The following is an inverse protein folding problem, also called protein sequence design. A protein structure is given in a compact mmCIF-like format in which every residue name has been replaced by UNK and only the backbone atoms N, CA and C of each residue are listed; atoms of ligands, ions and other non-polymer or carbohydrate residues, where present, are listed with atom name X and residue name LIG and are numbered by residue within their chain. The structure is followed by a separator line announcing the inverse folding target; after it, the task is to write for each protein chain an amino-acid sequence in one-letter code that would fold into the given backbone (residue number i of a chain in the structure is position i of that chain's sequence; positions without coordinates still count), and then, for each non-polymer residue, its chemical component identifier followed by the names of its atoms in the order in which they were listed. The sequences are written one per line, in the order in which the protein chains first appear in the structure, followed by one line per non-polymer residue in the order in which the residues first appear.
data_IF_456454745447
#
_entry.id   IF_456454745447
#
_cell.length_a   1.000
_cell.length_b   1.000
_cell.length_c   1.000
_cell.angle_alpha   90.00
_cell.angle_beta   90.00
_cell.angle_gamma   90.00
#
_symmetry.space_group_name_H-M   'P 1'
#
loop_
_entity.id
_entity.type
_entity.pdbx_description
1 polymer ?
#
# COMPACT_ATOMS: atom_id res chain seq x y z
N UNK A 1 7.56 -16.29 -8.04
CA UNK A 1 7.50 -15.89 -6.92
C UNK A 1 6.27 -15.94 -6.55
N UNK A 2 6.00 -15.79 -5.26
CA UNK A 2 4.57 -15.69 -4.28
C UNK A 2 4.30 -14.33 -4.52
N UNK A 3 2.66 -14.30 -4.62
CA UNK A 3 2.05 -12.88 -4.36
C UNK A 3 1.64 -12.69 -3.31
N UNK A 4 1.68 -11.85 -2.65
CA UNK A 4 1.04 -11.67 -0.76
C UNK A 4 0.30 -10.01 -0.98
N UNK A 5 -0.61 -9.67 -0.48
CA UNK A 5 -1.37 -8.30 -0.06
C UNK A 5 -1.35 -8.61 1.05
N UNK A 6 -1.02 -7.29 1.73
CA UNK A 6 -0.91 -7.45 3.35
C UNK A 6 -2.43 -7.37 3.67
N UNK A 7 -3.63 -6.59 3.19
CA UNK A 7 -4.89 -6.40 3.26
C UNK A 7 -5.30 -7.64 3.16
N UNK A 8 -5.29 -8.39 2.35
CA UNK A 8 -6.24 -9.65 1.91
C UNK A 8 -5.27 -10.78 3.17
N UNK A 9 -3.97 -10.86 3.68
CA UNK A 9 -3.53 -11.42 4.48
C UNK A 9 -3.93 -11.22 5.85
N UNK A 10 -4.75 -9.74 6.33
CA UNK A 10 -5.57 -9.36 6.90
C UNK A 10 -6.36 -10.10 7.27
N UNK A 11 -7.55 -10.09 6.15
CA UNK A 11 -8.49 -10.40 6.21
C UNK A 11 -8.95 -11.72 6.45
N UNK A 12 -7.82 -12.64 6.23
CA UNK A 12 -7.69 -14.17 6.30
C UNK A 12 -7.48 -14.58 7.60
N UNK A 13 -6.56 -13.32 8.11
CA UNK A 13 -6.32 -13.71 9.92
C UNK A 13 -7.45 -13.56 10.66
N UNK A 14 -7.84 -12.20 10.53
CA UNK A 14 -9.40 -11.90 10.96
C UNK A 14 -10.29 -12.86 10.96
N UNK A 15 -10.74 -13.03 9.50
CA UNK A 15 -12.06 -13.65 9.05
C UNK A 15 -13.17 -12.88 8.40
N UNK A 16 -12.44 -11.55 8.51
CA UNK A 16 -13.52 -9.73 8.81
C UNK A 16 -12.80 -9.21 7.76
N UNK A 17 -13.47 -8.71 6.83
CA UNK A 17 -12.86 -7.66 5.67
C UNK A 17 -12.19 -6.76 6.18
N UNK A 18 -11.19 -5.76 6.00
CA UNK A 18 -10.74 -4.71 6.41
C UNK A 18 -11.18 -3.54 6.76
N UNK A 19 -12.46 -3.21 6.22
CA UNK A 19 -13.04 -2.00 6.61
C UNK A 19 -13.81 -2.44 7.89
N UNK A 20 -14.58 -4.18 8.30
CA UNK A 20 -15.00 -4.22 9.27
C UNK A 20 -13.91 -4.10 10.44
N UNK A 21 -13.11 -4.53 10.14
CA UNK A 21 -12.02 -4.61 11.18
C UNK A 21 -11.62 -3.01 11.57
N UNK A 22 -11.39 -2.30 10.54
CA UNK A 22 -11.24 -0.71 10.73
C UNK A 22 -12.17 0.18 11.55
N UNK A 23 -13.85 0.00 11.41
CA UNK A 23 -14.71 0.26 11.97
C UNK A 23 -14.35 -0.53 13.46
N UNK A 24 -14.61 -1.45 13.67
CA UNK A 24 -14.23 -1.87 14.81
C UNK A 24 -13.09 -1.43 15.97
N UNK A 25 -12.10 -1.46 15.44
CA UNK A 25 -10.34 -1.30 16.15
C UNK A 25 -10.28 -0.26 16.01
N UNK A 26 -10.84 0.76 15.31
CA UNK A 26 -9.98 1.95 14.79
C UNK A 26 -8.68 1.75 13.93
N UNK A 27 -8.48 3.47 13.52
CA UNK A 27 -7.26 3.43 12.46
C UNK A 27 -5.58 2.50 13.39
N UNK A 28 -5.77 3.05 14.75
CA UNK A 28 -4.68 2.64 15.73
C UNK A 28 -4.01 0.87 15.64
N UNK A 29 -5.71 0.04 15.99
CA UNK A 29 -5.59 -1.14 16.12
C UNK A 29 -5.38 -2.03 14.94
N UNK A 30 -6.05 -1.24 13.58
CA UNK A 30 -5.95 -2.08 12.14
C UNK A 30 -4.24 -1.99 11.91
N UNK A 31 -3.47 -0.58 12.51
CA UNK A 31 -1.75 -0.47 12.21
C UNK A 31 -1.29 -1.60 12.96
N UNK A 32 -1.77 -1.34 13.78
CA UNK A 32 -0.73 -2.61 15.21
C UNK A 32 -1.25 -4.17 14.37
N UNK A 33 -2.13 -4.49 13.52
CA UNK A 33 -2.15 -5.77 12.81
C UNK A 33 -1.32 -5.65 11.60
N UNK A 34 -1.57 -4.34 11.02
CA UNK A 34 -0.53 -4.27 9.49
C UNK A 34 0.86 -4.13 9.69
N UNK A 35 1.44 -4.07 11.02
CA UNK A 35 2.81 -3.75 11.10
C UNK A 35 3.19 -5.10 11.26
N UNK A 36 2.44 -6.19 11.84
CA UNK A 36 2.47 -7.60 12.55
C UNK A 36 2.77 -8.30 11.52
N UNK A 37 1.70 -7.92 10.41
CA UNK A 37 1.44 -9.16 9.16
C UNK A 37 2.15 -8.56 8.17
N UNK A 38 3.48 -7.06 8.07
CA UNK A 38 3.99 -6.88 7.27
C UNK A 38 5.88 -7.63 7.85
N UNK A 39 5.87 -7.50 9.17
CA UNK A 39 6.84 -8.45 9.61
C UNK A 39 6.77 -9.56 9.28
N UNK A 40 5.92 -10.35 9.52
CA UNK A 40 6.25 -11.43 9.15
C UNK A 40 6.14 -12.26 7.37
N UNK A 41 4.96 -11.36 6.77
CA UNK A 41 5.56 -11.42 4.63
C UNK A 41 7.43 -10.80 4.76
N UNK A 42 7.43 -10.16 5.32
CA UNK A 42 8.78 -9.58 4.90
C UNK A 42 9.94 -10.16 5.83
N UNK A 43 9.65 -11.44 6.20
CA UNK A 43 10.76 -12.47 6.97
C UNK A 43 11.00 -13.23 5.70
N UNK A 44 10.09 -13.83 4.63
CA UNK A 44 9.54 -14.57 3.89
C UNK A 44 10.02 -14.53 2.49
N UNK A 45 11.27 -15.32 1.85
CA UNK A 45 11.86 -14.66 0.57
C UNK A 45 11.26 -15.36 -0.54
N UNK A 46 11.84 -14.57 -1.55
CA UNK A 46 10.94 -14.66 -3.05
C UNK A 46 9.88 -14.26 -3.52
N UNK A 47 9.28 -13.59 -2.37
CA UNK A 47 8.13 -13.13 -2.40
C UNK A 47 7.92 -11.56 -2.97
N UNK A 48 6.93 -11.26 -3.64
CA UNK A 48 6.32 -9.89 -4.23
C UNK A 48 5.54 -9.47 -2.87
N UNK A 49 5.22 -8.57 -2.38
CA UNK A 49 4.65 -7.95 -1.48
C UNK A 49 3.72 -6.48 -1.85
N UNK A 50 2.24 -6.61 -2.14
CA UNK A 50 1.45 -5.70 -2.15
C UNK A 50 1.33 -4.93 -0.55
N UNK A 51 1.87 -3.79 -0.23
CA UNK A 51 1.52 -3.10 0.66
C UNK A 51 -0.04 -2.50 0.96
N UNK A 52 -0.58 -2.15 2.22
CA UNK A 52 -2.12 -1.68 2.52
C UNK A 52 -1.44 0.17 2.15
N UNK A 53 -1.81 0.79 1.91
CA UNK A 53 -1.54 2.17 1.51
C UNK A 53 -1.41 2.99 2.61
N UNK A 54 -1.50 2.44 4.30
CA UNK A 54 -1.71 3.62 5.26
C UNK A 54 -0.36 3.05 5.75
N UNK A 55 0.29 1.70 5.06
CA UNK A 55 1.13 1.09 6.12
C UNK A 55 2.93 1.97 6.21
N UNK A 56 2.66 2.66 5.57
CA UNK A 56 4.19 3.89 5.60
C UNK A 56 3.67 4.65 6.74
N UNK A 57 2.78 4.62 7.19
CA UNK A 57 2.45 5.33 8.23
C UNK A 57 3.10 4.96 9.87
N UNK A 58 3.35 3.51 9.94
CA UNK A 58 4.21 2.85 10.85
C UNK A 58 6.10 2.73 10.67
N UNK A 59 6.70 3.76 11.93
CA UNK A 59 7.96 3.85 11.37
C UNK A 59 8.91 2.61 11.20
N UNK A 60 8.43 1.65 11.93
CA UNK A 60 9.00 0.27 11.92
C UNK A 60 8.65 -0.94 10.84
N UNK A 61 7.73 -0.46 10.31
CA UNK A 61 6.92 -0.85 9.00
C UNK A 61 8.02 -0.63 7.73
N UNK A 62 7.92 0.78 7.92
CA UNK A 62 9.22 1.13 6.56
C UNK A 62 10.63 0.51 6.79
N UNK A 63 11.18 0.51 8.22
CA UNK A 63 12.10 -0.10 8.77
C UNK A 63 12.47 -1.23 7.98
N UNK A 64 11.45 -2.27 8.00
CA UNK A 64 11.60 -3.44 7.75
C UNK A 64 11.51 -3.66 6.16
N UNK A 65 10.59 -2.40 5.94
CA UNK A 65 10.37 -2.94 3.91
C UNK A 65 11.70 -2.06 3.64
N UNK A 66 12.32 -1.93 4.02
CA UNK A 66 14.02 -0.72 2.86
C UNK A 66 14.91 -1.83 3.49
N UNK A 67 14.74 -2.21 4.77
CA UNK A 67 15.98 -3.60 4.90
C UNK A 67 16.05 -4.90 4.79
N UNK A 68 14.48 -5.25 4.31
CA UNK A 68 14.65 -6.57 4.06
C UNK A 68 13.90 -6.96 2.31
N UNK A 69 14.04 -6.13 1.58
CA UNK A 69 13.56 -5.98 0.38
C UNK A 69 13.92 -4.60 -0.41
N UNK A 70 13.71 -4.90 -2.01
CA UNK A 70 13.41 -3.74 -2.77
C UNK A 70 12.38 -3.11 -3.23
N UNK A 71 12.10 -1.91 -2.60
CA UNK A 71 11.26 -1.12 -2.47
C UNK A 71 10.17 -0.19 -3.77
N UNK A 72 9.42 -0.56 -4.16
CA UNK A 72 8.70 0.03 -5.34
C UNK A 72 7.78 0.97 -5.13
N UNK A 73 7.84 2.09 -5.18
CA UNK A 73 6.67 3.21 -5.07
C UNK A 73 6.12 3.06 -6.43
N UNK A 74 4.75 3.06 -6.65
CA UNK A 74 3.52 3.29 -7.65
C UNK A 74 3.15 4.68 -7.53
N UNK A 75 3.94 5.66 -8.22
CA UNK A 75 3.21 7.19 -8.36
C UNK A 75 1.63 7.18 -9.07
N UNK A 76 0.98 7.50 -8.63
CA UNK A 76 -0.06 7.88 -9.15
C UNK A 76 -0.83 9.12 -9.27
N UNK A 77 -0.96 10.11 -10.05
CA UNK A 77 -1.74 11.30 -9.96
C UNK A 77 -3.53 11.40 -9.17
N UNK A 78 -3.48 12.29 -8.36
CA UNK A 78 -4.63 12.26 -7.44
C UNK A 78 -6.06 12.05 -8.44
N UNK A 79 -6.16 12.52 -9.74
CA UNK A 79 -6.72 12.14 -10.65
C UNK A 79 -7.14 10.79 -11.06
N UNK A 80 -6.40 10.02 -11.30
CA UNK A 80 -6.27 8.66 -11.37
C UNK A 80 -6.57 7.71 -9.87
N UNK A 81 -6.44 8.57 -8.84
CA UNK A 81 -6.65 7.69 -7.76
C UNK A 81 -7.75 7.62 -7.57
N UNK A 82 -8.99 8.98 -8.02
CA UNK A 82 -10.12 8.82 -7.72
C UNK A 82 -10.98 7.89 -8.53
N UNK A 83 -10.39 8.09 -9.94
CA UNK A 83 -10.73 7.53 -10.75
C UNK A 83 -10.92 5.84 -10.23
N UNK A 84 -10.08 5.36 -9.63
CA UNK A 84 -9.43 3.94 -10.07
C UNK A 84 -10.46 3.82 -8.13
N UNK A 85 -10.76 4.53 -7.35
CA UNK A 85 -11.36 4.34 -6.15
C UNK A 85 -12.99 4.66 -6.01
N UNK A 86 -13.59 5.66 -7.21
CA UNK A 86 -14.88 5.47 -7.15
C UNK A 86 -15.97 4.64 -6.58
N UNK A 87 -15.75 3.65 -7.20
CA UNK A 87 -17.01 2.39 -6.78
C UNK A 87 -16.36 1.06 -5.77
N UNK A 88 -15.15 1.89 -5.34
CA UNK A 88 -14.16 0.82 -4.04
C UNK A 88 -14.91 1.18 -2.70
N UNK A 89 -16.29 0.08 -2.10
CA UNK A 89 -16.42 0.05 -1.05
C UNK A 89 -15.44 -0.12 0.24
N UNK A 90 -14.18 -1.12 -0.17
CA UNK A 90 -13.72 -1.47 0.76
C UNK A 90 -12.10 -0.18 1.39
N UNK A 91 -12.66 1.31 1.15
CA UNK A 91 -11.76 2.37 1.28
C UNK A 91 -12.45 2.95 2.58
N UNK A 92 -12.26 2.18 3.69
CA UNK A 92 -13.32 3.42 4.82
C UNK A 92 -12.50 4.63 4.84
N UNK A 93 -11.10 5.05 4.64
CA UNK A 93 -11.06 6.83 4.88
C UNK A 93 -11.60 7.27 3.53
N UNK A 94 -12.03 6.95 2.85
CA UNK A 94 -13.05 7.54 1.44
C UNK A 94 -14.33 7.69 1.13
N UNK A 95 -15.09 6.64 2.94
CA UNK A 95 -16.23 6.88 2.80
C UNK A 95 -17.10 7.47 3.85
N UNK A 96 -16.45 9.40 3.81
CA UNK A 96 -16.44 10.53 4.87
C UNK A 96 -17.73 11.32 4.17
N UNK A 97 -17.80 12.39 5.21
CA UNK A 97 -18.56 13.55 4.79
C UNK A 97 -17.76 14.42 3.76
N UNK A 98 -16.29 14.19 3.83
CA UNK A 98 -15.24 14.93 3.05
C UNK A 98 -15.31 14.66 1.61
N UNK A 99 -15.14 15.48 1.07
CA UNK A 99 -15.28 14.69 -0.34
C UNK A 99 -13.67 13.74 -0.85
N UNK A 100 -13.78 12.88 -1.16
CA UNK A 100 -13.18 11.66 -1.82
C UNK A 100 -11.36 12.77 -2.46
N UNK A 101 -11.37 13.83 -3.09
CA UNK A 101 -10.51 14.55 -3.64
C UNK A 101 -9.87 15.24 -2.70
N UNK A 102 -10.67 15.71 -1.52
CA UNK A 102 -9.90 16.40 -0.68
C UNK A 102 -8.96 15.47 0.41
N UNK A 103 -9.87 14.19 1.00
CA UNK A 103 -9.16 13.28 1.66
C UNK A 103 -8.06 12.48 0.49
N UNK A 104 -8.00 12.51 -0.46
CA UNK A 104 -6.94 11.96 -1.59
C UNK A 104 -6.00 12.92 -1.57
N UNK A 105 -6.16 14.08 -1.41
CA UNK A 105 -5.00 15.24 -1.41
C UNK A 105 -4.23 15.21 -0.41
N UNK A 106 -5.24 15.89 1.07
CA UNK A 106 -4.98 15.47 2.33
C UNK A 106 -3.77 13.91 2.49
N UNK A 107 -4.20 13.14 2.48
CA UNK A 107 -3.63 11.90 2.33
C UNK A 107 -2.34 11.54 1.60
N UNK A 108 -1.80 11.93 0.15
CA UNK A 108 -0.63 12.40 -0.35
C UNK A 108 0.16 13.74 0.48
N UNK A 109 -0.11 14.38 1.21
CA UNK A 109 0.68 15.32 1.24
C UNK A 109 1.19 14.84 2.87
N UNK A 110 0.66 13.84 3.60
CA UNK A 110 0.95 13.28 4.67
C UNK A 110 1.73 12.04 4.18
N UNK A 111 1.34 10.89 2.88
CA UNK A 111 2.01 10.43 3.11
C UNK A 111 3.54 9.79 1.29
N UNK A 112 3.31 10.81 1.14
CA UNK A 112 3.94 10.87 -0.38
C UNK A 112 5.63 10.88 0.27
N UNK A 113 6.08 11.58 1.26
CA UNK A 113 6.85 11.97 1.64
C UNK A 113 7.73 11.17 2.54
N UNK A 114 6.89 9.78 2.83
CA UNK A 114 7.18 8.84 3.79
C UNK A 114 7.20 7.28 2.37
N UNK A 115 6.76 7.27 1.21
CA UNK A 115 6.96 6.67 0.59
C UNK A 115 8.31 7.05 -0.56
N UNK A 116 8.09 8.22 -0.44
CA UNK A 116 9.53 8.69 -1.17
C UNK A 116 10.56 8.41 -0.58
N UNK A 117 10.75 8.27 0.77
CA UNK A 117 11.62 8.00 2.12
C UNK A 117 12.47 6.28 1.62
N UNK A 118 11.49 5.81 1.91
CA UNK A 118 11.53 4.34 1.49
C UNK A 118 12.03 3.64 0.09
N UNK A 119 11.44 4.72 -0.84
CA UNK A 119 11.70 4.07 -2.07
C UNK A 119 12.93 3.72 -2.88
N UNK A 120 13.72 2.44 -3.41
CA UNK A 120 14.26 2.34 -4.46
C UNK A 120 14.09 2.87 -5.49
N UNK A 121 13.11 2.69 -5.75
CA UNK A 121 12.67 2.78 -7.22
C UNK A 121 11.12 3.36 -7.18
N UNK A 122 11.11 4.42 -8.20
CA UNK A 122 9.59 5.26 -7.92
C UNK A 122 9.33 5.42 -9.62
N UNK A 123 7.83 4.91 -10.11
CA UNK A 123 7.73 4.46 -11.32
C UNK A 123 5.87 5.31 -11.06
N UNK A 124 6.05 6.25 -12.37
CA UNK A 124 4.19 6.58 -12.42
C UNK A 124 3.67 5.66 -12.99
N UNK A 125 2.88 5.60 -12.72
CA UNK A 125 1.45 4.56 -13.26
C UNK A 125 0.59 5.53 -14.31
N UNK A 126 0.54 6.50 -14.61
CA UNK A 126 -0.54 6.94 -15.12
C UNK A 126 -0.50 6.66 -16.72
N UNK A 127 -1.86 6.12 -17.03
CA UNK A 127 -2.28 5.39 -18.20
C UNK A 127 -0.94 4.16 -18.56
N UNK A 128 -1.17 3.56 -17.95
CA UNK A 128 -0.38 2.25 -18.14
C UNK A 128 -0.93 0.83 -17.72
N UNK A 129 -0.64 0.37 -17.83
CA UNK A 129 -1.43 -1.07 -17.69
C UNK A 129 -0.47 -1.63 -16.85
N UNK A 130 -1.34 -2.44 -15.84
CA UNK A 130 -0.45 -2.99 -14.91
C UNK A 130 0.40 -4.37 -15.63
N UNK A 131 0.52 -4.74 -16.53
CA UNK A 131 1.17 -5.38 -17.15
C UNK A 131 2.81 -4.67 -17.73
N UNK A 132 2.50 -3.83 -18.19
CA UNK A 132 3.47 -2.85 -18.52
C UNK A 132 4.34 -2.07 -17.46
N UNK A 133 3.54 -1.85 -16.15
CA UNK A 133 4.36 -1.64 -15.23
C UNK A 133 5.41 -2.49 -14.30
N UNK A 134 4.51 -3.74 -14.56
CA UNK A 134 5.22 -5.12 -13.91
C UNK A 134 6.67 -5.31 -14.90
N UNK A 135 6.07 -5.39 -16.52
CA UNK A 135 7.59 -5.59 -16.98
C UNK A 135 8.32 -4.16 -16.95
N UNK A 136 8.70 -2.83 -16.85
CA UNK A 136 8.93 -2.06 -16.35
C UNK A 136 10.11 -1.81 -14.72
N UNK A 137 9.71 -2.86 -13.94
CA UNK A 137 9.54 -3.40 -12.65
C UNK A 137 11.29 -4.15 -13.32
N UNK A 138 10.54 -5.39 -13.61
CA UNK A 138 11.60 -6.20 -13.80
C UNK A 138 12.49 -6.09 -14.50
N UNK A 139 12.65 -5.05 -15.73
CA UNK A 139 13.89 -4.76 -16.52
C UNK A 139 14.95 -4.20 -15.46
N UNK A 140 14.34 -3.11 -14.47
CA UNK A 140 14.65 -2.27 -13.92
C UNK A 140 16.09 -3.34 -12.44
N UNK A 141 14.76 -4.15 -12.35
CA UNK A 141 15.53 -4.97 -10.96
C UNK A 141 16.53 -5.89 -11.80
N UNK A 142 16.36 -6.19 -13.13
CA UNK A 142 17.40 -6.95 -13.77
C UNK A 142 18.69 -6.32 -14.05
N UNK A 143 18.56 -4.99 -14.06
CA UNK A 143 19.78 -4.13 -14.83
C UNK A 143 20.76 -3.56 -13.42
N UNK A 144 20.24 -3.74 -12.39
CA UNK A 144 21.25 -3.25 -10.96
C UNK A 144 21.42 -4.80 -10.64
#
# INVERSE_FOLDING_TARGET
MEFYDSDQEIEKRTGADVGWVFDLEGEEGFRDREEKVINELTEKQGIVLATGGGSVKSRETRNRLSARGVVVYLETTIEKQLARTQRDKKRPLLHVETPPREVLEALANERNPLYEEIADVTIRTDDQSAKVVANQIIHMLESN
#
